data_IF_449791903122
#
_entry.id   IF_449791903122
#
_cell.length_a   1.000
_cell.length_b   1.000
_cell.length_c   1.000
_cell.angle_alpha   90.00
_cell.angle_beta   90.00
_cell.angle_gamma   90.00
#
_symmetry.space_group_name_H-M   'P 1'
#
loop_
_entity.id
_entity.type
_entity.pdbx_description
1 polymer ?
#
# COMPACT_ATOMS: atom_id res chain seq x y z
N UNK A 1 -26.09 -31.15 62.88
CA UNK A 1 -25.25 -30.86 63.94
C UNK A 1 -24.09 -30.43 63.58
N UNK A 2 -23.49 -28.95 64.08
CA UNK A 2 -22.62 -28.17 63.98
C UNK A 2 -22.09 -27.87 65.39
N UNK A 3 -21.26 -28.58 65.91
CA UNK A 3 -20.63 -27.80 66.93
C UNK A 3 -19.80 -26.81 67.23
N UNK A 4 -20.59 -25.52 67.19
CA UNK A 4 -19.34 -24.34 67.54
C UNK A 4 -18.66 -24.62 69.17
N UNK A 5 -17.24 -25.05 68.77
CA UNK A 5 -16.35 -25.07 69.66
C UNK A 5 -16.55 -24.04 70.59
N UNK A 6 -17.01 -23.77 71.40
CA UNK A 6 -16.75 -22.57 72.49
C UNK A 6 -15.21 -22.36 73.00
N UNK A 7 -14.80 -21.13 72.88
CA UNK A 7 -13.02 -21.04 73.23
C UNK A 7 -13.57 -19.92 74.09
N UNK A 8 -13.51 -20.16 75.77
CA UNK A 8 -13.73 -19.95 76.26
C UNK A 8 -11.92 -18.94 77.08
N UNK A 9 -12.29 -17.56 76.78
CA UNK A 9 -10.69 -16.87 77.27
C UNK A 9 -11.07 -15.82 78.94
N UNK A 10 -10.29 -16.32 79.52
CA UNK A 10 -10.30 -16.09 81.22
C UNK A 10 -9.68 -14.81 80.76
N UNK A 11 -9.99 -13.62 81.47
CA UNK A 11 -9.32 -12.32 81.29
C UNK A 11 -10.23 -11.15 80.92
N UNK A 12 -9.85 -9.66 80.85
CA UNK A 12 -10.57 -8.50 80.32
C UNK A 12 -10.01 -8.42 78.99
N UNK A 13 -9.07 -9.40 78.26
CA UNK A 13 -9.01 -8.85 76.89
C UNK A 13 -10.25 -9.93 76.06
N UNK A 14 -11.00 -8.84 75.20
CA UNK A 14 -11.78 -9.42 74.67
C UNK A 14 -11.24 -9.92 73.00
N UNK A 15 -11.75 -11.24 72.62
CA UNK A 15 -11.50 -11.52 71.09
C UNK A 15 -12.61 -10.13 70.11
N UNK A 16 -11.28 -9.54 69.53
CA UNK A 16 -12.27 -9.22 67.95
C UNK A 16 -12.81 -9.72 67.48
N UNK A 17 -13.88 -10.04 67.13
CA UNK A 17 -15.30 -10.61 66.78
C UNK A 17 -14.94 -10.13 65.09
N UNK A 18 -14.58 -11.09 64.43
CA UNK A 18 -13.88 -10.55 63.04
C UNK A 18 -15.67 -10.94 61.98
N UNK A 19 -16.24 -9.48 61.96
CA UNK A 19 -17.55 -9.36 61.63
C UNK A 19 -17.48 -9.11 60.07
N UNK A 20 -17.73 -9.77 59.03
CA UNK A 20 -18.02 -9.49 57.91
C UNK A 20 -19.38 -9.21 57.44
N UNK A 21 -19.89 -7.78 57.68
CA UNK A 21 -21.24 -7.17 57.52
C UNK A 21 -21.80 -7.67 56.45
N UNK A 22 -21.13 -8.61 55.16
CA UNK A 22 -21.89 -9.26 54.12
C UNK A 22 -21.72 -10.41 54.25
N UNK A 23 -22.00 -10.79 54.82
CA UNK A 23 -22.37 -12.38 55.40
C UNK A 23 -23.36 -12.88 56.48
N UNK A 24 -23.33 -12.02 57.66
CA UNK A 24 -24.36 -11.45 58.11
C UNK A 24 -25.69 -11.22 58.30
N UNK A 25 -25.76 -10.06 57.21
CA UNK A 25 -26.81 -8.76 57.22
C UNK A 25 -27.23 -9.41 55.38
N UNK A 26 -28.39 -10.35 55.66
CA UNK A 26 -29.09 -10.30 53.91
C UNK A 26 -29.63 -9.33 52.94
N UNK A 27 -29.86 -8.19 53.73
CA UNK A 27 -30.33 -7.20 52.54
C UNK A 27 -29.00 -6.40 52.16
N UNK A 28 -27.38 -6.52 52.65
CA UNK A 28 -26.28 -6.11 51.99
C UNK A 28 -25.90 -6.95 51.23
N UNK A 29 -25.85 -8.90 51.82
CA UNK A 29 -25.51 -9.62 51.01
C UNK A 29 -26.32 -9.80 49.23
N UNK A 30 -27.65 -9.60 49.36
CA UNK A 30 -28.48 -9.29 48.05
C UNK A 30 -28.22 -8.21 47.31
N UNK A 31 -27.71 -7.07 48.08
CA UNK A 31 -27.31 -5.76 47.81
C UNK A 31 -25.41 -5.80 46.90
N UNK A 32 -24.80 -6.48 47.30
CA UNK A 32 -23.96 -7.46 46.52
C UNK A 32 -23.73 -8.02 45.95
N UNK A 33 -24.90 -9.03 45.59
CA UNK A 33 -25.04 -9.95 44.22
C UNK A 33 -25.94 -9.17 43.52
N UNK A 34 -26.88 -8.01 43.36
CA UNK A 34 -27.38 -7.12 42.39
C UNK A 34 -26.11 -6.61 41.64
N UNK A 35 -25.34 -5.47 42.88
CA UNK A 35 -24.01 -4.91 42.05
C UNK A 35 -23.60 -5.76 40.88
N UNK A 36 -23.14 -7.45 42.00
CA UNK A 36 -22.18 -8.13 40.44
C UNK A 36 -23.14 -8.83 39.75
N UNK A 37 -24.38 -8.70 39.33
CA UNK A 37 -25.16 -9.07 37.95
C UNK A 37 -25.09 -8.31 37.20
N UNK A 38 -25.11 -6.68 37.62
CA UNK A 38 -25.18 -5.38 36.84
C UNK A 38 -23.86 -5.30 36.24
N UNK A 39 -22.57 -4.95 37.22
CA UNK A 39 -21.71 -5.25 36.26
C UNK A 39 -21.48 -6.46 35.42
N UNK A 40 -22.07 -7.79 35.53
CA UNK A 40 -21.84 -9.16 34.75
C UNK A 40 -22.45 -8.14 33.29
N UNK A 41 -23.75 -7.50 33.21
CA UNK A 41 -24.66 -7.16 32.48
C UNK A 41 -24.05 -6.06 31.60
N UNK A 42 -23.30 -5.08 32.03
CA UNK A 42 -22.72 -4.37 31.37
C UNK A 42 -21.51 -4.68 30.70
N UNK A 43 -20.41 -5.55 31.37
CA UNK A 43 -19.76 -6.25 31.00
C UNK A 43 -20.26 -6.74 29.32
N UNK A 44 -21.25 -7.60 29.26
CA UNK A 44 -21.83 -8.59 28.18
C UNK A 44 -22.43 -6.89 27.29
N UNK A 45 -22.74 -6.00 27.55
CA UNK A 45 -22.99 -4.71 26.77
C UNK A 45 -22.09 -3.91 25.75
N UNK A 46 -20.94 -3.87 26.68
CA UNK A 46 -19.62 -3.31 26.42
C UNK A 46 -19.01 -4.36 25.48
N UNK A 47 -19.02 -5.75 25.23
CA UNK A 47 -18.38 -6.61 24.83
C UNK A 47 -18.97 -6.80 23.23
N UNK A 48 -20.77 -6.67 23.26
CA UNK A 48 -21.26 -6.04 22.06
C UNK A 48 -21.00 -5.09 21.89
N UNK A 49 -20.58 -4.09 21.86
CA UNK A 49 -20.60 -3.07 21.56
C UNK A 49 -19.29 -2.83 20.96
N UNK A 50 -18.31 -3.30 21.25
CA UNK A 50 -16.51 -3.79 20.62
C UNK A 50 -16.94 -4.39 19.84
N UNK A 51 -17.92 -5.55 19.77
CA UNK A 51 -17.77 -6.28 18.41
C UNK A 51 -18.60 -5.61 17.39
N UNK A 52 -19.46 -4.75 17.40
CA UNK A 52 -20.07 -4.17 16.78
C UNK A 52 -19.03 -2.79 16.17
N UNK A 53 -18.28 -2.41 16.85
CA UNK A 53 -17.91 -1.02 16.60
C UNK A 53 -16.53 -1.91 15.77
N UNK A 54 -15.81 -3.14 15.73
CA UNK A 54 -14.59 -3.83 15.00
C UNK A 54 -15.63 -3.94 13.74
N UNK A 55 -16.45 -4.77 13.79
CA UNK A 55 -16.79 -4.81 11.96
C UNK A 55 -17.08 -3.88 11.46
N UNK A 56 -17.56 -2.73 12.30
CA UNK A 56 -17.92 -1.53 11.33
C UNK A 56 -16.50 -0.89 11.05
N UNK A 57 -15.57 -0.75 11.77
CA UNK A 57 -14.13 -0.86 11.05
C UNK A 57 -13.73 -1.58 9.98
N UNK A 58 -13.64 -2.80 10.24
CA UNK A 58 -13.62 -4.12 9.17
C UNK A 58 -14.60 -2.88 7.74
N UNK A 59 -15.58 -2.82 7.62
CA UNK A 59 -16.47 -2.22 6.95
C UNK A 59 -16.03 -1.75 6.17
N UNK A 60 -15.82 -0.24 7.23
CA UNK A 60 -14.88 0.81 6.49
C UNK A 60 -13.56 0.55 5.60
N UNK A 61 -12.60 -0.33 6.39
CA UNK A 61 -11.55 -0.55 5.44
C UNK A 61 -11.84 -1.23 4.50
N UNK A 62 -12.73 -2.34 4.41
CA UNK A 62 -13.52 -3.42 2.86
C UNK A 62 -14.15 -2.30 2.01
N UNK A 63 -14.18 -1.00 2.36
CA UNK A 63 -15.05 0.28 1.07
C UNK A 63 -14.23 0.74 1.17
N UNK A 64 -12.94 1.28 1.60
CA UNK A 64 -11.35 1.76 1.02
C UNK A 64 -10.77 1.19 0.16
N UNK A 65 -10.52 -0.25 0.78
CA UNK A 65 -10.00 -1.09 -0.69
C UNK A 65 -10.01 -1.52 -1.93
N UNK A 66 -12.17 -1.73 -1.70
CA UNK A 66 -12.67 -1.57 -3.27
C UNK A 66 -12.43 -0.08 -3.75
N UNK A 67 -12.82 0.71 -3.42
CA UNK A 67 -12.51 2.21 -3.72
C UNK A 67 -11.06 2.11 -4.36
N UNK A 68 -10.02 1.63 -3.83
CA UNK A 68 -8.96 1.68 -4.24
C UNK A 68 -8.47 0.46 -5.61
N UNK A 69 -9.08 -0.46 -5.45
CA UNK A 69 -9.33 -1.57 -6.32
C UNK A 69 -9.97 -1.11 -7.66
N UNK A 70 -10.79 0.42 -7.46
CA UNK A 70 -11.25 0.42 -8.83
C UNK A 70 -10.35 1.66 -9.15
N UNK A 71 -9.63 2.32 -9.01
CA UNK A 71 -8.78 3.11 -8.93
C UNK A 71 -7.64 2.84 -9.98
N UNK A 72 -7.30 1.63 -9.34
CA UNK A 72 -6.16 0.67 -10.05
C UNK A 72 -6.66 -0.08 -10.99
N UNK A 73 -7.65 -0.23 -11.30
CA UNK A 73 -8.62 -1.28 -12.56
C UNK A 73 -8.97 -0.13 -13.31
N UNK A 74 -9.41 1.50 -13.08
CA UNK A 74 -9.24 2.62 -13.87
C UNK A 74 -7.98 2.39 -14.56
N UNK A 75 -6.72 2.77 -13.87
CA UNK A 75 -5.33 3.41 -14.34
C UNK A 75 -4.82 2.12 -15.20
N UNK A 76 -5.66 0.78 -14.96
CA UNK A 76 -4.64 -0.62 -15.67
C UNK A 76 -5.59 0.00 -17.08
N UNK A 77 -6.82 0.17 -17.20
CA UNK A 77 -7.69 0.08 -18.56
C UNK A 77 -7.05 1.39 -19.49
N UNK A 78 -6.76 2.77 -18.60
CA UNK A 78 -5.93 3.83 -19.39
C UNK A 78 -4.62 3.46 -19.67
N UNK A 79 -3.52 2.61 -19.23
CA UNK A 79 -2.47 2.30 -19.28
C UNK A 79 -2.71 1.41 -20.48
N UNK A 80 -3.39 0.52 -20.64
CA UNK A 80 -3.43 -0.54 -21.95
C UNK A 80 -4.11 0.44 -23.14
N UNK A 81 -5.43 1.38 -22.90
CA UNK A 81 -5.33 1.95 -23.85
C UNK A 81 -4.14 2.98 -24.36
N UNK A 82 -3.85 3.37 -24.01
CA UNK A 82 -2.42 4.02 -24.41
C UNK A 82 -1.27 3.45 -25.21
N UNK A 83 -1.20 2.14 -24.66
CA UNK A 83 -0.22 0.85 -25.08
C UNK A 83 -0.65 0.28 -26.48
N UNK A 84 -2.25 0.27 -26.14
CA UNK A 84 -2.90 -0.25 -27.66
C UNK A 84 -2.47 0.62 -28.57
N UNK A 85 -2.83 1.95 -28.46
CA UNK A 85 -2.59 3.01 -29.23
C UNK A 85 -1.42 3.17 -29.62
N UNK A 86 -0.19 3.27 -29.17
CA UNK A 86 0.97 2.96 -29.57
C UNK A 86 0.96 1.89 -30.34
N UNK A 87 0.78 0.87 -29.49
CA UNK A 87 0.96 -0.41 -30.77
C UNK A 87 0.09 -0.12 -32.29
N UNK A 88 -0.71 0.10 -32.51
CA UNK A 88 -1.54 0.68 -33.27
C UNK A 88 -0.68 1.97 -34.20
N UNK A 89 -0.21 2.79 -33.73
CA UNK A 89 0.24 4.07 -34.25
C UNK A 89 1.32 3.21 -35.02
N UNK A 90 2.26 2.28 -34.30
CA UNK A 90 3.63 1.79 -34.73
C UNK A 90 3.09 0.95 -36.00
N UNK A 91 1.87 0.28 -35.73
CA UNK A 91 1.84 -0.76 -37.01
C UNK A 91 1.65 0.03 -38.66
N UNK A 92 0.82 1.19 -38.30
CA UNK A 92 0.15 2.29 -39.34
C UNK A 92 1.67 2.96 -39.47
N UNK A 93 2.51 3.27 -38.78
CA UNK A 93 3.91 3.96 -39.22
C UNK A 93 4.60 3.00 -40.15
N UNK A 94 4.76 2.18 -39.84
CA UNK A 94 5.38 0.39 -40.24
C UNK A 94 4.13 0.50 -42.30
N UNK A 95 3.24 0.66 -41.81
CA UNK A 95 2.81 0.33 -43.23
C UNK A 95 2.38 1.55 -44.13
N UNK A 96 2.74 2.70 -43.71
CA UNK A 96 2.82 3.62 -44.20
C UNK A 96 3.89 3.91 -44.91
N UNK A 97 4.94 3.40 -43.88
CA UNK A 97 6.35 3.90 -44.81
C UNK A 97 6.41 2.26 -45.49
N UNK A 98 5.60 1.27 -45.85
CA UNK A 98 5.77 0.17 -46.21
C UNK A 98 6.14 0.80 -47.79
N UNK A 99 6.96 -0.47 -48.70
CA UNK A 99 7.51 0.63 -49.73
C UNK A 99 6.27 0.49 -51.09
N UNK A 100 5.29 -0.46 -50.87
CA UNK A 100 4.12 -0.49 -51.72
C UNK A 100 3.47 1.16 -51.68
N UNK A 101 3.49 1.43 -50.57
CA UNK A 101 2.22 2.76 -50.19
C UNK A 101 3.28 3.83 -50.39
N UNK A 102 4.90 3.89 -50.33
CA UNK A 102 5.52 4.90 -50.75
C UNK A 102 5.84 5.05 -52.23
N UNK A 103 5.52 4.35 -52.91
CA UNK A 103 6.08 4.43 -54.01
C UNK A 103 4.45 4.44 -54.76
N UNK A 104 3.27 3.94 -54.54
CA UNK A 104 2.03 4.70 -54.65
C UNK A 104 1.83 5.98 -54.92
N UNK A 105 2.49 6.64 -53.56
CA UNK A 105 2.67 7.69 -53.10
C UNK A 105 3.63 8.78 -54.24
N UNK A 106 4.68 8.11 -54.40
CA UNK A 106 5.62 8.83 -55.30
C UNK A 106 4.57 8.49 -56.93
N UNK A 107 4.62 7.66 -57.14
CA UNK A 107 3.84 7.83 -58.73
C UNK A 107 2.40 8.68 -58.56
N UNK A 108 1.48 8.84 -57.46
CA UNK A 108 0.11 9.18 -57.85
C UNK A 108 0.61 10.63 -57.39
N UNK A 109 1.13 10.97 -56.58
CA UNK A 109 1.33 12.42 -55.80
C UNK A 109 2.42 13.09 -56.52
N UNK A 110 3.28 12.78 -56.48
CA UNK A 110 4.27 13.26 -56.86
C UNK A 110 4.86 13.30 -58.30
N UNK A 111 4.28 12.49 -58.96
CA UNK A 111 4.75 11.91 -60.55
C UNK A 111 5.93 11.50 -61.08
N UNK A 112 6.25 10.51 -59.84
CA UNK A 112 7.78 10.38 -59.90
C UNK A 112 7.29 8.56 -60.74
N UNK A 113 8.50 7.96 -61.51
CA UNK A 113 8.39 7.12 -62.33
C UNK A 113 9.80 6.13 -61.82
N UNK A 114 9.41 5.01 -61.62
CA UNK A 114 10.74 4.27 -61.62
C UNK A 114 11.65 4.03 -62.93
N UNK A 115 12.93 4.69 -62.30
CA UNK A 115 13.83 4.90 -63.09
C UNK A 115 14.62 3.54 -64.15
N UNK A 116 14.83 3.74 -65.18
CA UNK A 116 15.47 2.72 -66.11
C UNK A 116 16.69 2.30 -65.65
N UNK A 117 17.33 0.98 -66.19
CA UNK A 117 18.67 0.42 -65.79
C UNK A 117 19.77 1.66 -66.30
N UNK A 118 20.02 2.26 -67.09
CA UNK A 118 20.94 2.83 -67.79
C UNK A 118 20.80 4.66 -66.97
N UNK A 119 19.64 4.68 -66.08
CA UNK A 119 19.77 5.72 -65.35
C UNK A 119 20.40 5.69 -63.61
N UNK A 120 20.50 4.49 -63.42
CA UNK A 120 21.21 3.92 -62.14
C UNK A 120 22.53 4.17 -62.13
N UNK A 121 23.12 5.32 -61.08
CA UNK A 121 24.60 5.25 -61.09
C UNK A 121 24.87 4.75 -59.63
N UNK A 122 25.74 4.21 -59.10
CA UNK A 122 26.47 3.56 -57.96
C UNK A 122 27.25 4.59 -57.08
N UNK A 123 27.15 5.00 -55.91
CA UNK A 123 27.78 5.79 -55.36
C UNK A 123 28.81 5.03 -54.39
N UNK A 124 29.84 5.75 -53.66
CA UNK A 124 30.77 4.65 -52.91
C UNK A 124 30.48 5.69 -51.48
N UNK A 125 29.89 5.63 -50.92
CA UNK A 125 29.06 6.23 -48.96
C UNK A 125 30.24 5.77 -48.59
N UNK A 126 30.96 6.87 -47.90
CA UNK A 126 31.91 6.84 -46.54
C UNK A 126 31.31 6.39 -45.52
N UNK A 127 31.56 4.85 -44.37
CA UNK A 127 31.16 4.88 -43.29
C UNK A 127 31.30 5.31 -42.18
N UNK A 128 31.24 6.83 -41.94
CA UNK A 128 31.56 7.79 -40.98
C UNK A 128 30.54 7.97 -40.21
N UNK A 129 29.96 6.73 -39.49
CA UNK A 129 28.52 7.01 -38.39
C UNK A 129 29.18 8.08 -37.00
N UNK A 130 28.65 9.11 -37.41
CA UNK A 130 28.71 9.86 -36.09
C UNK A 130 27.37 9.56 -35.17
N UNK A 131 27.74 8.82 -34.26
CA UNK A 131 26.83 8.90 -33.07
C UNK A 131 26.76 10.30 -32.70
N UNK A 132 26.10 10.91 -32.54
CA UNK A 132 25.74 12.08 -31.62
C UNK A 132 24.98 11.58 -30.32
N UNK A 133 25.83 11.15 -29.91
CA UNK A 133 25.08 10.88 -28.59
C UNK A 133 24.50 11.97 -27.70
N UNK A 134 23.04 12.18 -27.46
CA UNK A 134 22.38 13.46 -26.36
C UNK A 134 23.12 13.87 -25.50
N UNK A 135 23.70 15.19 -24.99
CA UNK A 135 24.70 15.25 -23.95
C UNK A 135 23.58 15.16 -23.12
N UNK A 136 22.27 15.00 -22.93
CA UNK A 136 21.26 14.90 -21.55
C UNK A 136 21.14 13.64 -21.05
N UNK A 137 21.92 12.60 -21.94
CA UNK A 137 21.59 11.50 -20.75
C UNK A 137 23.60 10.91 -20.08
N UNK A 138 23.94 12.07 -20.24
CA UNK A 138 25.59 12.46 -19.26
C UNK A 138 24.62 12.95 -18.15
N UNK A 139 24.14 13.84 -18.49
CA UNK A 139 23.81 14.81 -17.10
C UNK A 139 22.94 14.49 -16.06
N UNK A 140 22.25 13.30 -16.13
CA UNK A 140 20.87 12.66 -15.24
C UNK A 140 21.89 11.44 -14.65
N UNK A 141 23.16 10.73 -14.91
CA UNK A 141 24.13 9.98 -14.28
C UNK A 141 24.78 10.94 -13.76
N UNK A 142 25.16 11.78 -13.71
CA UNK A 142 26.39 12.36 -12.88
C UNK A 142 25.65 13.44 -11.58
N UNK A 143 24.33 13.22 -11.89
CA UNK A 143 23.37 13.96 -10.27
C UNK A 143 22.98 12.66 -9.54
N UNK A 144 22.79 11.70 -10.48
CA UNK A 144 22.20 10.21 -9.11
C UNK A 144 23.27 10.04 -8.88
N UNK A 145 24.73 9.99 -8.98
CA UNK A 145 26.10 9.62 -8.46
C UNK A 145 26.15 11.07 -7.41
N UNK A 146 26.02 11.77 -7.59
CA UNK A 146 26.31 12.94 -6.70
C UNK A 146 25.28 12.54 -5.55
N UNK A 147 24.06 12.39 -5.38
CA UNK A 147 22.71 12.27 -4.44
C UNK A 147 23.27 10.85 -3.80
N UNK A 148 23.94 9.73 -4.10
CA UNK A 148 24.30 8.62 -3.95
C UNK A 148 25.40 8.61 -3.13
N UNK A 149 26.64 10.06 -3.67
CA UNK A 149 27.34 10.15 -2.59
C UNK A 149 27.14 11.00 -1.15
N UNK A 150 26.05 11.74 -1.32
CA UNK A 150 25.80 12.68 -0.45
C UNK A 150 25.05 11.52 0.51
N UNK A 151 24.72 10.36 0.27
CA UNK A 151 24.05 9.40 1.41
C UNK A 151 24.76 8.57 2.00
N UNK A 152 25.67 8.39 0.97
CA UNK A 152 27.13 7.47 1.39
C UNK A 152 27.76 8.10 3.13
N UNK A 153 27.66 9.53 2.10
CA UNK A 153 28.62 10.00 3.61
C UNK A 153 27.58 10.92 4.57
N UNK A 154 26.56 10.71 4.77
CA UNK A 154 25.71 10.89 6.22
C UNK A 154 25.70 9.40 6.76
N UNK A 155 25.28 8.04 6.00
CA UNK A 155 25.81 6.82 6.66
C UNK A 155 26.85 6.61 7.32
N UNK A 156 28.11 7.04 6.41
CA UNK A 156 29.49 6.50 7.18
C UNK A 156 29.56 7.79 8.40
N UNK A 157 29.19 9.00 8.42
CA UNK A 157 29.02 9.86 9.43
C UNK A 157 28.18 9.40 10.86
N UNK A 158 27.49 8.74 10.45
CA UNK A 158 26.18 7.73 11.47
C UNK A 158 26.59 6.90 12.15
N UNK A 159 27.34 6.29 11.43
CA UNK A 159 28.26 4.80 12.11
C UNK A 159 29.31 5.41 12.79
N UNK A 160 30.24 6.02 12.22
CA UNK A 160 31.39 6.30 13.15
C UNK A 160 30.84 7.70 14.33
N UNK A 161 29.57 7.93 14.62
CA UNK A 161 28.97 8.60 16.19
C UNK A 161 28.55 6.90 16.59
N UNK A 162 28.58 6.03 16.53
CA UNK A 162 27.77 5.15 17.28
C UNK A 162 28.85 3.98 17.34
N UNK A 163 29.99 3.95 17.19
CA UNK A 163 31.66 3.71 17.47
C UNK A 163 31.99 4.70 18.73
#
# INVERSE_FOLDING_TARGET
MKHGSENYVYGTAVPKIEYDVYEDNKVLKEKKKQKAKYKVRLRIVFTIIFVFAASLLLMSRYALITELNYQVSDLDRKYNEIKNENSRLKVQIETEMSLSKVKEMAETRLGMQSPDRYQKVYIRVPKNDVTKVAKNYMEENDKSNKLFAFLMNIVNKMIGLID
#
